data_IF_544590816483
#
_entry.id   IF_544590816483
#
_cell.length_a   1.000
_cell.length_b   1.000
_cell.length_c   1.000
_cell.angle_alpha   90.00
_cell.angle_beta   90.00
_cell.angle_gamma   90.00
#
_symmetry.space_group_name_H-M   'P 1'
#
loop_
_entity.id
_entity.type
_entity.pdbx_description
1 polymer ?
#
# COMPACT_ATOMS: atom_id res chain seq x y z
N UNK A 1 -52.61 -8.32 -48.43
CA UNK A 1 -51.90 -7.39 -48.80
C UNK A 1 -51.36 -6.32 -47.71
N UNK A 2 -50.69 -5.98 -47.39
CA UNK A 2 -49.99 -5.07 -46.31
C UNK A 2 -49.67 -3.41 -47.20
N UNK A 3 -50.58 -2.81 -46.45
CA UNK A 3 -50.64 -1.19 -47.28
C UNK A 3 -49.65 -0.86 -46.98
N UNK A 4 -49.20 0.28 -48.00
CA UNK A 4 -48.47 1.02 -47.46
C UNK A 4 -48.17 2.23 -45.88
N UNK A 5 -49.54 2.19 -45.07
CA UNK A 5 -49.71 2.76 -44.23
C UNK A 5 -49.34 1.69 -42.86
N UNK A 6 -49.25 0.29 -43.27
CA UNK A 6 -48.51 -0.62 -42.15
C UNK A 6 -47.22 -0.55 -42.23
N UNK A 7 -46.61 -0.63 -43.50
CA UNK A 7 -45.44 0.04 -43.00
C UNK A 7 -44.47 0.65 -42.97
N UNK A 8 -45.47 2.35 -42.79
CA UNK A 8 -45.21 3.34 -41.98
C UNK A 8 -45.37 3.21 -40.49
N UNK A 9 -46.38 2.80 -40.22
CA UNK A 9 -46.66 2.38 -38.96
C UNK A 9 -45.12 1.10 -37.89
N UNK A 10 -44.82 0.49 -39.16
CA UNK A 10 -44.14 -0.47 -38.33
C UNK A 10 -42.63 0.13 -38.71
N UNK A 11 -42.11 1.01 -38.99
CA UNK A 11 -41.03 1.98 -39.16
C UNK A 11 -40.97 2.37 -38.30
N UNK A 12 -42.03 3.19 -37.90
CA UNK A 12 -42.04 4.29 -36.66
C UNK A 12 -42.28 3.90 -34.98
N UNK A 13 -42.55 2.34 -35.74
CA UNK A 13 -42.21 1.12 -34.01
C UNK A 13 -40.67 1.07 -33.94
N UNK A 14 -40.25 0.15 -34.93
CA UNK A 14 -38.93 -0.21 -35.04
C UNK A 14 -38.04 1.18 -34.80
N UNK A 15 -38.41 2.34 -35.31
CA UNK A 15 -37.28 4.02 -35.40
C UNK A 15 -37.88 4.16 -33.53
N UNK A 16 -38.72 4.59 -32.98
CA UNK A 16 -38.70 4.63 -31.74
C UNK A 16 -38.47 3.73 -30.29
N UNK A 17 -38.51 2.56 -30.51
CA UNK A 17 -38.28 1.29 -30.15
C UNK A 17 -36.13 1.09 -30.22
N UNK A 18 -35.78 1.36 -31.45
CA UNK A 18 -34.50 1.77 -31.64
C UNK A 18 -33.98 2.88 -31.02
N UNK A 19 -34.56 4.14 -30.82
CA UNK A 19 -34.19 5.49 -30.59
C UNK A 19 -34.00 5.44 -28.68
N UNK A 20 -35.13 4.22 -28.65
CA UNK A 20 -35.29 4.06 -27.26
C UNK A 20 -33.93 3.53 -26.54
N UNK A 21 -33.88 2.59 -27.33
CA UNK A 21 -32.69 1.39 -27.17
C UNK A 21 -31.28 2.22 -26.75
N UNK A 22 -31.03 3.21 -28.20
CA UNK A 22 -29.65 3.97 -28.13
C UNK A 22 -29.80 4.98 -26.99
N UNK A 23 -30.61 5.71 -26.48
CA UNK A 23 -30.80 6.18 -25.42
C UNK A 23 -30.69 5.67 -24.23
N UNK A 24 -31.12 4.49 -23.78
CA UNK A 24 -30.62 4.04 -22.73
C UNK A 24 -29.51 3.33 -22.46
N UNK A 25 -29.38 3.02 -23.40
CA UNK A 25 -27.28 2.47 -23.97
C UNK A 25 -26.64 3.66 -23.52
N UNK A 26 -27.22 4.57 -23.77
CA UNK A 26 -26.19 6.07 -23.78
C UNK A 26 -26.30 6.55 -22.34
N UNK A 27 -27.31 6.43 -21.88
CA UNK A 27 -27.78 6.59 -20.24
C UNK A 27 -26.70 5.77 -19.36
N UNK A 28 -26.61 4.84 -19.53
CA UNK A 28 -26.17 3.23 -18.97
C UNK A 28 -24.48 3.60 -19.11
N UNK A 29 -24.14 4.16 -20.21
CA UNK A 29 -22.91 4.25 -20.56
C UNK A 29 -22.13 5.20 -19.75
N UNK A 30 -22.55 5.87 -18.80
CA UNK A 30 -21.82 6.53 -17.81
C UNK A 30 -21.41 5.68 -16.40
N UNK A 31 -21.62 4.26 -16.63
CA UNK A 31 -21.31 3.29 -15.27
C UNK A 31 -18.97 3.91 -15.59
N UNK A 32 -18.98 4.66 -14.83
CA UNK A 32 -17.07 5.08 -14.72
C UNK A 32 -16.65 3.05 -14.93
N UNK A 33 -15.81 2.84 -15.98
CA UNK A 33 -15.18 1.52 -15.58
C UNK A 33 -14.33 1.89 -14.17
N UNK A 34 -14.63 0.90 -13.29
CA UNK A 34 -14.78 0.99 -12.30
C UNK A 34 -13.04 1.06 -12.02
N UNK A 35 -12.69 2.09 -11.47
CA UNK A 35 -11.18 2.52 -12.14
C UNK A 35 -10.66 1.11 -10.99
N UNK A 36 -9.94 0.13 -11.49
CA UNK A 36 -8.81 -0.77 -10.56
C UNK A 36 -8.69 -0.34 -8.90
N UNK A 37 -9.35 -1.07 -8.11
CA UNK A 37 -9.35 -0.28 -6.77
C UNK A 37 -8.12 0.69 -6.43
N UNK A 38 -7.68 1.77 -6.20
CA UNK A 38 -6.37 2.04 -6.30
C UNK A 38 -5.80 1.24 -5.74
N UNK A 39 -4.36 0.59 -6.56
CA UNK A 39 -3.54 0.05 -5.54
C UNK A 39 -3.67 0.36 -4.74
N UNK A 40 -3.41 -0.48 -3.43
CA UNK A 40 -3.65 0.06 -2.01
C UNK A 40 -2.23 1.20 -1.64
N UNK A 41 -2.48 2.33 -1.73
CA UNK A 41 -1.43 3.31 -2.07
C UNK A 41 -0.84 2.73 -0.61
N UNK A 42 0.92 2.36 -0.31
CA UNK A 42 1.23 2.08 0.67
C UNK A 42 0.34 3.06 2.08
N UNK A 43 -0.26 2.82 2.94
CA UNK A 43 -0.64 3.63 3.72
C UNK A 43 0.26 3.93 4.45
N UNK A 44 0.78 5.34 3.73
CA UNK A 44 1.92 5.90 4.98
C UNK A 44 1.37 6.27 5.81
N UNK A 45 0.29 5.54 6.40
CA UNK A 45 0.27 5.68 8.02
C UNK A 45 0.89 6.42 8.77
N UNK A 46 0.49 6.90 9.74
CA UNK A 46 1.54 7.41 10.65
C UNK A 46 2.64 6.49 11.35
N UNK A 47 2.65 5.51 11.06
CA UNK A 47 3.60 4.32 11.35
C UNK A 47 4.23 3.62 10.60
N UNK A 48 4.34 4.40 9.22
CA UNK A 48 5.51 4.06 8.34
C UNK A 48 6.22 5.34 8.28
N UNK A 49 5.47 6.32 8.42
CA UNK A 49 6.63 7.30 8.65
C UNK A 49 7.05 7.77 9.71
N UNK A 50 6.94 6.63 10.89
CA UNK A 50 7.53 6.59 11.73
C UNK A 50 8.52 5.59 11.41
N UNK A 51 7.87 4.56 10.91
CA UNK A 51 9.07 3.63 10.49
C UNK A 51 10.67 4.04 9.64
N UNK A 52 10.39 5.23 8.71
CA UNK A 52 10.75 5.87 8.01
C UNK A 52 11.82 6.87 8.79
N UNK A 53 11.37 7.90 9.91
CA UNK A 53 12.07 8.96 10.66
C UNK A 53 12.85 8.11 12.22
N UNK A 54 12.49 6.84 12.31
CA UNK A 54 12.93 6.03 13.70
C UNK A 54 14.18 5.58 13.18
N UNK A 55 14.64 5.60 11.95
CA UNK A 55 16.58 5.20 11.47
C UNK A 55 17.39 6.45 11.85
N UNK A 56 16.07 7.87 12.09
CA UNK A 56 17.00 8.74 11.88
C UNK A 56 17.24 9.54 13.36
N UNK A 57 16.12 8.75 14.31
CA UNK A 57 15.30 9.52 15.52
C UNK A 57 16.03 9.46 17.07
N UNK A 58 16.77 10.26 16.97
CA UNK A 58 17.13 10.73 18.65
C UNK A 58 18.15 9.32 19.46
N UNK A 59 19.40 9.41 18.87
CA UNK A 59 20.41 8.07 19.43
C UNK A 59 20.61 8.62 20.98
N UNK A 60 19.85 7.80 21.56
CA UNK A 60 20.10 8.34 23.02
C UNK A 60 20.75 6.86 23.66
N UNK A 61 21.83 6.96 24.22
CA UNK A 61 22.79 6.25 25.07
C UNK A 61 21.10 4.54 26.10
N UNK A 62 21.50 3.70 25.20
CA UNK A 62 20.52 2.35 25.54
C UNK A 62 20.93 2.18 27.24
N UNK A 63 20.09 1.98 27.96
CA UNK A 63 20.41 2.08 29.41
C UNK A 63 20.57 1.36 29.99
N UNK A 64 19.67 -0.14 29.73
CA UNK A 64 19.45 -1.36 30.01
C UNK A 64 19.39 -2.57 28.87
N UNK A 65 19.38 -4.00 29.68
CA UNK A 65 19.66 -4.48 28.76
C UNK A 65 18.17 -4.97 28.24
N UNK A 66 16.62 -4.73 28.47
CA UNK A 66 15.63 -5.05 28.24
C UNK A 66 15.11 -4.05 26.84
N UNK A 67 15.82 -2.94 27.17
CA UNK A 67 15.68 -1.64 26.09
C UNK A 67 16.94 -2.22 24.71
N UNK A 68 17.79 -2.80 25.16
CA UNK A 68 18.84 -3.32 23.98
C UNK A 68 17.88 -4.30 23.39
N UNK A 69 17.26 -5.56 24.01
CA UNK A 69 16.86 -6.66 23.69
C UNK A 69 15.83 -6.10 22.59
N UNK A 70 14.79 -5.23 23.28
CA UNK A 70 13.64 -4.68 21.93
C UNK A 70 14.10 -3.62 21.31
N UNK A 71 14.90 -3.23 21.03
CA UNK A 71 15.78 -2.18 20.04
C UNK A 71 15.96 -3.47 19.39
N UNK A 72 16.94 -4.49 19.26
CA UNK A 72 17.09 -5.69 18.40
C UNK A 72 16.42 -5.94 17.82
N UNK A 73 14.86 -6.63 19.01
CA UNK A 73 13.88 -6.83 17.93
C UNK A 73 13.03 -5.87 17.03
N UNK A 74 12.60 -4.62 17.98
CA UNK A 74 11.95 -3.67 16.31
C UNK A 74 12.57 -3.46 15.20
N UNK A 75 14.36 -3.21 15.38
CA UNK A 75 14.94 -3.27 14.00
C UNK A 75 15.63 -4.52 13.53
N UNK A 76 14.73 -5.95 14.12
CA UNK A 76 15.22 -6.54 13.62
C UNK A 76 15.75 -7.14 11.61
N UNK A 77 15.17 -6.56 11.40
CA UNK A 77 15.00 -6.41 9.59
C UNK A 77 15.87 -4.77 9.23
N UNK A 78 16.34 -4.05 10.13
CA UNK A 78 17.11 -3.27 9.42
C UNK A 78 18.56 -3.79 9.44
N UNK A 79 19.13 -3.33 8.77
CA UNK A 79 20.65 -3.52 8.53
C UNK A 79 21.71 -2.34 10.00
N UNK A 80 22.84 -3.16 10.18
CA UNK A 80 23.34 -2.23 11.68
C UNK A 80 24.32 -1.19 11.52
N UNK A 81 24.31 -1.11 9.92
CA UNK A 81 25.64 -0.16 9.33
C UNK A 81 24.48 1.42 9.44
N UNK A 82 23.44 0.83 8.87
CA UNK A 82 21.99 1.71 8.46
C UNK A 82 21.48 2.31 9.81
N UNK A 83 20.93 1.89 10.56
CA UNK A 83 20.25 2.22 11.64
C UNK A 83 20.87 2.28 12.78
N UNK A 84 21.35 3.65 13.30
CA UNK A 84 21.78 4.10 14.42
C UNK A 84 21.35 2.98 16.01
N UNK A 85 19.66 3.22 15.84
CA UNK A 85 19.29 2.92 16.82
C UNK A 85 19.53 0.90 17.14
N UNK A 86 19.64 0.36 16.24
CA UNK A 86 20.27 -1.61 16.15
C UNK A 86 21.83 -1.09 16.78
N UNK A 87 22.30 -0.35 15.55
CA UNK A 87 23.93 -0.43 16.23
C UNK A 87 24.01 0.01 17.64
N UNK A 88 23.85 0.88 18.07
CA UNK A 88 23.79 1.21 19.33
C UNK A 88 23.58 0.19 20.72
N UNK A 89 22.15 -0.56 20.18
CA UNK A 89 21.73 -1.40 21.14
C UNK A 89 22.97 -2.59 20.80
N UNK A 90 23.62 -3.12 19.53
CA UNK A 90 24.16 -4.20 19.29
C UNK A 90 25.18 -3.70 20.51
N UNK A 91 26.24 -2.46 20.50
CA UNK A 91 27.08 -2.18 21.11
C UNK A 91 26.52 -2.52 22.59
N UNK A 92 26.06 -2.01 22.76
CA UNK A 92 25.43 -2.49 24.37
C UNK A 92 25.53 -3.81 24.79
N UNK A 93 24.73 -4.21 23.98
CA UNK A 93 24.85 -5.99 24.19
C UNK A 93 26.42 -6.48 24.20
N UNK A 94 27.10 -6.28 23.06
CA UNK A 94 28.13 -6.40 23.17
C UNK A 94 29.25 -6.10 24.93
N UNK A 95 29.40 -4.81 25.41
CA UNK A 95 29.98 -4.43 25.98
C UNK A 95 29.51 -4.69 27.63
N UNK A 96 28.34 -5.24 27.49
CA UNK A 96 27.55 -5.85 28.63
C UNK A 96 27.67 -7.50 28.72
N UNK A 97 28.36 -7.95 27.85
CA UNK A 97 28.85 -9.44 27.20
C UNK A 97 27.85 -10.54 27.08
N UNK A 98 26.59 -9.88 26.49
CA UNK A 98 25.26 -10.58 26.45
C UNK A 98 25.26 -11.15 24.92
N UNK A 99 26.02 -10.44 23.88
CA UNK A 99 26.35 -11.34 22.78
C UNK A 99 27.71 -11.03 22.58
N UNK A 100 28.02 -11.87 21.87
CA UNK A 100 29.81 -12.22 21.45
C UNK A 100 29.54 -12.36 19.96
N UNK A 101 30.53 -11.46 19.29
CA UNK A 101 30.45 -10.95 18.04
C UNK A 101 31.20 -12.21 17.52
N UNK A 102 30.46 -12.63 16.25
CA UNK A 102 30.94 -13.74 15.68
C UNK A 102 32.42 -13.18 14.71
N UNK A 103 33.74 -13.60 15.45
CA UNK A 103 34.90 -12.89 14.93
C UNK A 103 35.50 -13.73 13.35
N UNK A 104 34.63 -15.07 12.83
CA UNK A 104 34.82 -15.18 11.48
C UNK A 104 33.99 -14.36 10.37
N UNK A 105 33.15 -13.50 10.85
CA UNK A 105 32.11 -12.76 10.24
C UNK A 105 32.73 -11.24 10.27
N UNK A 106 33.72 -10.77 9.48
CA UNK A 106 34.17 -9.64 9.46
C UNK A 106 32.94 -8.73 8.39
N UNK A 107 32.76 -7.52 8.71
CA UNK A 107 31.79 -6.65 7.93
C UNK A 107 31.85 -6.64 6.60
#
# INVERSE_FOLDING_TARGET
MIGIADIGSLLLVLGLGSTMCVLFYAAHRTIPLDEPPPEPQPRTGVYAIRLRLDHEGATGAIASSPAAHQAMQLHAGCSRDWCSRKANAYTWLVDHGEIVPDSGRTR
#
